data_IF_719122562352
#
_entry.id   IF_719122562352
#
_cell.length_a   1.000
_cell.length_b   1.000
_cell.length_c   1.000
_cell.angle_alpha   90.00
_cell.angle_beta   90.00
_cell.angle_gamma   90.00
#
_symmetry.space_group_name_H-M   'P 1'
#
loop_
_entity.id
_entity.type
_entity.pdbx_description
1 polymer ?
#
# COMPACT_ATOMS: atom_id res chain seq x y z
N UNK A 1 17.90 -6.11 -10.37
CA UNK A 1 17.25 -6.13 -10.54
C UNK A 1 16.42 -5.05 -10.41
N UNK A 2 15.42 -4.51 -11.35
CA UNK A 2 14.61 -3.15 -11.48
C UNK A 2 13.17 -3.29 -10.96
N UNK A 3 12.90 -3.14 -9.94
CA UNK A 3 11.77 -2.96 -8.98
C UNK A 3 11.06 -1.34 -9.64
N UNK A 4 10.40 -1.01 -10.36
CA UNK A 4 10.13 0.37 -10.38
C UNK A 4 8.93 0.75 -9.41
N UNK A 5 8.82 1.75 -8.78
CA UNK A 5 8.16 2.79 -8.00
C UNK A 5 7.61 4.07 -8.38
N UNK A 6 6.24 4.03 -8.80
CA UNK A 6 5.27 5.51 -9.19
C UNK A 6 4.38 6.08 -8.31
N UNK A 7 3.84 7.09 -7.87
CA UNK A 7 3.57 7.56 -7.05
C UNK A 7 2.17 8.72 -8.26
N UNK A 8 1.17 8.21 -8.22
CA UNK A 8 0.42 8.69 -9.32
C UNK A 8 -0.63 9.57 -7.67
N UNK A 9 -1.00 10.96 -7.61
CA UNK A 9 -2.10 11.82 -7.53
C UNK A 9 -3.31 11.18 -8.24
N UNK A 10 -4.35 10.71 -7.98
CA UNK A 10 -5.76 10.64 -8.68
C UNK A 10 -6.27 11.66 -8.65
N UNK A 11 -6.79 12.73 -9.45
CA UNK A 11 -7.56 13.23 -9.67
C UNK A 11 -9.07 12.96 -9.93
N UNK A 12 -9.85 14.07 -8.82
CA UNK A 12 -11.36 13.83 -9.01
C UNK A 12 -12.62 13.94 -10.15
N UNK A 13 -13.26 12.31 -10.31
CA UNK A 13 -14.02 12.80 -11.02
C UNK A 13 -15.63 11.82 -10.35
N UNK A 14 -16.86 12.57 -9.69
CA UNK A 14 -17.84 12.54 -9.14
C UNK A 14 -18.78 12.09 -10.57
N UNK A 15 -19.17 11.07 -10.25
CA UNK A 15 -20.57 11.11 -10.93
C UNK A 15 -21.59 10.38 -10.42
N UNK A 16 -22.90 10.79 -10.73
CA UNK A 16 -24.39 10.36 -9.78
C UNK A 16 -24.84 9.32 -9.86
N UNK A 17 -25.74 9.01 -9.15
CA UNK A 17 -26.70 7.71 -8.99
C UNK A 17 -28.08 7.58 -10.00
N UNK A 18 -28.39 6.40 -9.92
CA UNK A 18 -29.38 6.08 -10.76
C UNK A 18 -29.92 4.74 -9.47
N UNK A 19 -31.23 4.65 -9.23
CA UNK A 19 -31.81 4.40 -8.59
C UNK A 19 -32.64 3.26 -9.54
N UNK A 20 -32.57 1.37 -9.52
CA UNK A 20 -33.37 0.98 -10.32
C UNK A 20 -33.36 -0.55 -9.74
N UNK A 21 -34.94 -0.28 -9.72
CA UNK A 21 -35.95 -1.71 -8.75
C UNK A 21 -35.45 -2.86 -9.76
N UNK A 22 -34.73 -3.89 -9.07
CA UNK A 22 -34.55 -5.26 -9.28
C UNK A 22 -34.98 -6.48 -8.35
N UNK A 23 -36.23 -7.03 -8.53
CA UNK A 23 -36.31 -8.15 -8.17
C UNK A 23 -35.68 -9.07 -6.59
N UNK A 24 -36.35 -8.78 -5.51
CA UNK A 24 -35.53 -10.17 -4.56
C UNK A 24 -35.83 -11.64 -5.00
N UNK A 25 -34.07 -11.43 -5.60
CA UNK A 25 -33.71 -12.81 -5.51
C UNK A 25 -33.05 -13.33 -4.07
N UNK A 26 -33.13 -14.55 -3.33
CA UNK A 26 -33.14 -14.74 -2.41
C UNK A 26 -31.35 -14.68 -2.60
N UNK A 27 -30.70 -14.27 -1.63
CA UNK A 27 -29.22 -14.06 -1.66
C UNK A 27 -28.97 -15.04 -0.97
N UNK A 28 -28.07 -16.01 -1.37
CA UNK A 28 -27.25 -17.05 -0.78
C UNK A 28 -26.96 -16.61 0.53
N UNK A 29 -26.98 -16.89 1.45
CA UNK A 29 -26.19 -15.57 2.43
C UNK A 29 -24.98 -16.05 2.43
N UNK A 30 -24.66 -14.40 2.22
CA UNK A 30 -22.64 -15.02 2.13
C UNK A 30 -22.37 -15.39 3.09
N UNK A 31 -21.21 -16.34 3.00
CA UNK A 31 -20.43 -17.27 4.17
C UNK A 31 -20.06 -15.68 5.42
N UNK A 32 -20.36 -16.04 6.09
CA UNK A 32 -20.11 -15.39 7.97
C UNK A 32 -18.60 -15.44 7.02
N UNK A 33 -18.08 -14.09 7.20
CA UNK A 33 -16.80 -13.82 6.98
C UNK A 33 -16.06 -13.66 8.41
N UNK A 34 -15.27 -15.03 8.47
CA UNK A 34 -14.24 -15.33 9.44
C UNK A 34 -12.89 -13.75 9.01
N UNK A 35 -13.47 -12.95 9.61
CA UNK A 35 -12.52 -11.44 9.57
C UNK A 35 -11.56 -11.86 10.15
N UNK A 36 -10.91 -12.44 11.38
CA UNK A 36 -9.93 -12.46 11.99
C UNK A 36 -8.94 -13.92 11.29
N UNK A 37 -9.70 -14.80 10.59
CA UNK A 37 -8.80 -15.52 10.11
C UNK A 37 -8.70 -15.10 8.37
N UNK A 38 -8.79 -13.69 8.15
CA UNK A 38 -9.18 -13.44 6.94
C UNK A 38 -7.77 -12.59 7.35
N UNK A 39 -7.46 -11.50 8.00
CA UNK A 39 -6.62 -10.72 8.96
C UNK A 39 -5.28 -11.64 9.08
N UNK A 40 -5.31 -12.74 9.47
CA UNK A 40 -4.16 -13.64 9.92
C UNK A 40 -4.06 -13.97 8.58
N UNK A 41 -4.47 -14.22 7.38
CA UNK A 41 -4.17 -14.83 6.12
C UNK A 41 -3.47 -13.72 5.50
N UNK A 42 -3.69 -12.50 5.38
CA UNK A 42 -3.28 -11.30 4.42
C UNK A 42 -1.98 -10.73 5.31
N UNK A 43 -1.80 -11.03 6.87
CA UNK A 43 -0.32 -10.94 7.40
C UNK A 43 0.60 -12.21 6.99
N UNK A 44 -0.05 -13.45 7.22
CA UNK A 44 0.93 -14.63 6.82
C UNK A 44 1.52 -14.58 5.58
N UNK A 45 0.99 -14.40 4.37
CA UNK A 45 1.34 -13.87 3.14
C UNK A 45 2.11 -12.84 2.96
N UNK A 46 2.98 -12.10 4.20
CA UNK A 46 3.62 -10.77 4.04
C UNK A 46 4.82 -11.11 3.67
N UNK A 47 5.68 -10.03 2.39
CA UNK A 47 6.47 -10.84 2.01
C UNK A 47 8.22 -10.20 3.13
N UNK A 48 8.07 -10.89 4.20
CA UNK A 48 9.17 -10.54 5.26
C UNK A 48 10.24 -11.83 4.92
N UNK A 49 11.13 -10.98 4.16
CA UNK A 49 12.31 -12.37 3.48
C UNK A 49 13.18 -12.68 5.03
N UNK A 50 14.16 -13.17 5.43
CA UNK A 50 15.66 -12.78 5.95
C UNK A 50 15.90 -11.41 5.15
N UNK A 51 16.73 -11.12 5.94
CA UNK A 51 17.49 -9.44 5.76
C UNK A 51 17.86 -9.08 4.41
N UNK A 52 16.91 -8.53 3.82
CA UNK A 52 17.64 -8.16 2.28
C UNK A 52 17.86 -7.28 1.62
N UNK A 53 18.20 -7.03 0.72
CA UNK A 53 18.32 -5.88 -0.08
C UNK A 53 17.78 -5.63 -1.46
N UNK A 54 17.05 -4.63 -1.72
CA UNK A 54 16.29 -4.54 -3.05
C UNK A 54 16.80 -2.70 -3.87
N UNK A 55 16.91 -3.39 -4.78
CA UNK A 55 17.14 -2.09 -5.69
C UNK A 55 16.23 -1.94 -7.04
N UNK A 56 15.60 -0.52 -6.87
CA UNK A 56 14.82 -0.27 -7.85
C UNK A 56 15.09 1.45 -8.12
N UNK A 57 14.09 1.41 -9.59
CA UNK A 57 14.22 2.98 -9.95
C UNK A 57 13.29 3.59 -9.47
N UNK A 58 12.94 4.88 -9.32
CA UNK A 58 11.30 5.57 -8.52
C UNK A 58 10.69 6.94 -9.12
N UNK A 59 9.81 7.35 -9.33
CA UNK A 59 9.12 8.51 -9.63
C UNK A 59 7.98 9.02 -9.14
N UNK A 60 7.74 10.16 -8.49
CA UNK A 60 7.26 11.26 -8.48
C UNK A 60 6.73 11.87 -9.43
N UNK A 61 5.19 11.85 -10.04
CA UNK A 61 4.93 13.12 -10.36
C UNK A 61 3.25 13.54 -9.86
N UNK A 62 4.02 14.65 -9.15
CA UNK A 62 2.70 15.62 -8.42
C UNK A 62 2.81 17.01 -9.09
N UNK A 63 1.89 17.77 -9.00
CA UNK A 63 1.55 18.77 -9.49
C UNK A 63 2.89 19.95 -9.32
N UNK A 64 3.59 20.02 -8.68
CA UNK A 64 4.54 20.76 -8.55
C UNK A 64 5.83 20.28 -8.35
N UNK A 65 6.07 18.79 -8.49
CA UNK A 65 7.25 18.20 -8.40
C UNK A 65 7.52 17.01 -9.23
N UNK A 66 8.12 16.67 -9.65
CA UNK A 66 8.51 15.79 -11.02
C UNK A 66 9.92 15.14 -10.93
N UNK A 67 10.45 14.22 -10.41
CA UNK A 67 11.43 13.40 -9.63
C UNK A 67 11.80 12.26 -10.10
N UNK A 68 12.84 11.77 -10.67
CA UNK A 68 13.06 10.26 -10.87
C UNK A 68 14.34 9.70 -10.40
N UNK A 69 14.78 8.67 -9.78
CA UNK A 69 16.05 8.44 -10.24
C UNK A 69 15.94 6.77 -9.64
N UNK A 70 17.19 6.41 -8.72
CA UNK A 70 17.04 5.61 -8.07
C UNK A 70 16.94 5.06 -6.91
N UNK A 71 16.39 3.77 -6.44
CA UNK A 71 16.21 3.63 -5.03
C UNK A 71 16.98 2.68 -4.44
N UNK A 72 17.17 2.42 -2.87
CA UNK A 72 17.46 1.38 -2.37
C UNK A 72 16.80 0.92 -1.50
N UNK A 73 16.27 -0.13 -0.52
CA UNK A 73 15.61 -1.12 0.18
C UNK A 73 16.35 -1.62 0.90
N UNK A 74 17.11 -1.36 2.05
CA UNK A 74 17.32 -2.88 2.92
C UNK A 74 16.04 -3.13 3.58
N UNK A 75 15.43 -4.46 3.85
CA UNK A 75 14.68 -5.09 5.18
C UNK A 75 15.23 -5.69 6.14
N UNK A 76 14.66 -5.74 6.71
CA UNK A 76 15.49 -6.51 7.82
C UNK A 76 14.05 -7.30 8.91
N UNK A 77 14.41 -8.41 9.42
CA UNK A 77 13.84 -8.67 10.41
C UNK A 77 14.13 -8.59 11.88
N UNK A 78 12.95 -8.67 12.46
CA UNK A 78 11.16 -8.11 12.36
C UNK A 78 11.26 -6.92 11.55
N UNK A 79 10.35 -6.63 11.18
CA UNK A 79 9.45 -5.25 10.56
C UNK A 79 10.38 -3.48 10.72
N UNK A 80 11.75 -4.27 9.81
CA UNK A 80 12.34 -3.19 9.49
C UNK A 80 12.69 -2.80 8.14
N UNK A 81 12.34 -1.87 7.60
CA UNK A 81 12.91 -0.66 6.16
C UNK A 81 14.13 -0.14 6.40
N UNK A 82 14.91 0.06 6.04
CA UNK A 82 15.79 1.35 5.24
C UNK A 82 15.38 1.53 3.91
N UNK A 83 15.02 3.02 3.65
CA UNK A 83 14.70 3.52 2.53
C UNK A 83 15.79 4.32 2.12
N UNK A 84 16.44 4.50 0.99
CA UNK A 84 17.62 5.39 -0.04
C UNK A 84 17.08 5.79 -0.91
N UNK A 85 17.07 7.01 -1.46
CA UNK A 85 16.48 7.78 -2.95
C UNK A 85 17.27 8.48 -3.28
N UNK A 86 17.65 8.42 -4.51
CA UNK A 86 18.40 8.97 -5.28
C UNK A 86 18.52 9.88 -6.72
N UNK A 87 18.32 10.89 -7.29
CA UNK A 87 17.75 11.34 -8.59
C UNK A 87 19.07 10.68 -9.61
N UNK A 88 18.37 10.91 -11.19
CA UNK A 88 19.39 10.16 -11.98
C UNK A 88 20.46 10.98 -11.81
N UNK A 89 21.05 12.46 -11.45
CA UNK A 89 22.09 13.13 -11.33
C UNK A 89 23.07 12.30 -10.17
N UNK A 90 22.45 11.03 -8.95
CA UNK A 90 23.46 10.88 -8.02
C UNK A 90 22.97 11.94 -6.97
N UNK A 91 22.05 12.43 -6.92
CA UNK A 91 21.76 13.68 -5.71
C UNK A 91 21.10 12.34 -4.45
N UNK A 92 21.72 12.98 -3.12
CA UNK A 92 20.30 11.87 -2.62
C UNK A 92 19.59 12.48 -2.02
N UNK A 93 17.86 12.06 -1.95
CA UNK A 93 16.87 12.64 -1.64
C UNK A 93 16.15 12.65 -1.08
N UNK A 94 16.42 11.09 -0.17
CA UNK A 94 15.66 10.80 0.88
C UNK A 94 16.34 9.47 1.19
N UNK A 95 16.48 9.59 3.08
CA UNK A 95 17.30 9.03 3.77
C UNK A 95 16.29 8.33 4.76
N UNK A 96 15.40 7.41 4.47
CA UNK A 96 14.55 7.19 5.44
C UNK A 96 14.26 5.92 6.59
N UNK A 97 14.22 5.76 7.62
CA UNK A 97 13.61 4.27 7.71
C UNK A 97 12.29 4.05 8.19
N UNK A 98 11.93 2.75 8.42
CA UNK A 98 10.73 2.49 8.96
C UNK A 98 10.76 0.96 10.02
N UNK A 99 10.34 1.67 10.93
CA UNK A 99 10.36 0.49 12.16
C UNK A 99 8.71 0.58 12.23
N UNK A 100 8.72 -0.80 12.12
CA UNK A 100 7.05 -1.02 12.73
C UNK A 100 6.36 -0.10 11.99
N UNK A 101 5.58 1.08 12.88
CA UNK A 101 4.89 1.82 11.73
C UNK A 101 5.35 3.41 12.25
N UNK A 102 6.50 3.84 12.82
CA UNK A 102 7.14 4.54 12.88
C UNK A 102 8.28 4.84 11.76
N UNK A 103 8.22 5.84 11.45
CA UNK A 103 8.87 6.47 10.06
C UNK A 103 10.05 7.82 10.72
N UNK A 104 10.95 7.59 10.60
CA UNK A 104 12.34 8.38 10.71
C UNK A 104 12.93 8.73 9.25
N UNK A 105 13.35 10.15 8.94
CA UNK A 105 14.78 10.65 8.35
C UNK A 105 15.19 11.55 8.55
N UNK A 106 16.40 11.39 8.33
CA UNK A 106 17.85 12.44 8.49
C UNK A 106 17.48 13.93 8.52
N UNK A 107 16.67 14.49 7.01
CA UNK A 107 16.08 15.53 7.28
C UNK A 107 14.65 15.66 7.15
N UNK A 108 14.52 16.33 8.33
CA UNK A 108 12.89 16.44 8.57
C UNK A 108 12.22 16.75 7.65
N UNK A 109 12.44 18.12 6.26
CA UNK A 109 11.85 18.38 5.62
C UNK A 109 11.44 17.15 4.58
N UNK A 110 12.54 16.33 4.64
CA UNK A 110 11.77 14.98 3.58
C UNK A 110 10.03 14.45 4.12
N UNK A 111 10.38 14.45 5.38
CA UNK A 111 8.88 13.86 5.78
C UNK A 111 7.48 14.53 5.10
N UNK A 112 7.55 15.88 4.53
CA UNK A 112 6.49 16.44 4.02
C UNK A 112 6.33 15.79 2.73
N UNK A 113 7.07 14.81 2.14
CA UNK A 113 6.59 14.29 1.01
C UNK A 113 6.60 12.80 0.58
N UNK A 114 6.98 12.38 1.92
CA UNK A 114 7.21 10.93 2.32
C UNK A 114 5.61 9.71 2.47
N UNK A 115 5.30 8.98 1.82
CA UNK A 115 4.00 8.34 2.33
C UNK A 115 3.81 8.09 3.61
N UNK A 116 3.01 7.82 3.80
CA UNK A 116 2.60 7.47 5.38
C UNK A 116 3.48 5.53 5.53
N UNK A 117 3.58 5.40 6.61
CA UNK A 117 4.28 4.25 7.33
C UNK A 117 3.53 3.06 6.10
N UNK A 118 1.99 2.85 6.41
CA UNK A 118 1.63 1.77 5.97
C UNK A 118 1.58 2.04 3.75
N UNK A 119 1.44 3.05 3.89
CA UNK A 119 2.14 2.93 2.39
C UNK A 119 3.12 2.55 1.37
N UNK A 120 4.55 2.75 2.25
CA UNK A 120 5.56 2.84 2.29
C UNK A 120 6.28 1.46 2.10
N UNK A 121 5.13 0.24 3.72
CA UNK A 121 4.83 -0.76 3.38
C UNK A 121 3.96 -1.77 2.30
N UNK A 122 2.97 -1.11 2.09
CA UNK A 122 2.17 -1.45 0.65
C UNK A 122 3.00 -1.66 -0.82
N UNK A 123 4.25 -0.57 -1.12
CA UNK A 123 5.01 -0.66 -1.44
C UNK A 123 5.97 -1.27 -1.89
N UNK A 124 5.89 -2.30 -0.68
CA UNK A 124 6.65 -3.36 -0.63
C UNK A 124 5.96 -4.71 -0.67
N UNK A 125 4.76 -5.00 -0.69
CA UNK A 125 3.41 -5.97 -0.58
C UNK A 125 3.40 -6.09 0.48
N UNK A 126 3.73 -5.09 1.66
CA UNK A 126 3.31 -6.09 2.82
C UNK A 126 2.44 -5.39 3.46
N UNK A 127 1.63 -6.02 4.19
CA UNK A 127 -0.13 -5.92 4.78
C UNK A 127 -0.14 -5.56 5.90
N UNK A 128 0.73 -4.24 6.20
CA UNK A 128 0.44 -3.56 7.66
C UNK A 128 -0.45 -2.17 7.91
N UNK A 129 -1.59 -2.32 8.33
CA UNK A 129 -2.16 -1.25 8.45
C UNK A 129 -1.67 -0.24 9.50
N UNK A 130 -1.12 -0.62 10.48
CA UNK A 130 -1.23 0.08 11.97
C UNK A 130 -1.56 -0.29 12.96
N UNK A 131 -0.60 -0.75 14.10
CA UNK A 131 -1.17 -0.83 15.41
C UNK A 131 -2.26 0.11 15.62
N UNK A 132 -2.35 1.32 15.78
CA UNK A 132 -3.46 2.02 15.77
C UNK A 132 -4.76 2.35 14.76
N UNK A 133 -4.18 1.49 13.82
CA UNK A 133 -5.29 1.41 12.56
C UNK A 133 -6.71 0.41 13.16
N UNK A 134 -7.92 1.48 13.14
CA UNK A 134 -9.03 0.46 13.49
C UNK A 134 -9.84 -0.29 12.43
N UNK A 135 -9.99 -1.83 12.47
CA UNK A 135 -10.85 -2.40 11.42
C UNK A 135 -12.26 -1.61 11.14
N UNK A 136 -12.58 -1.65 9.75
CA UNK A 136 -13.66 -0.70 9.75
C UNK A 136 -14.37 -2.06 8.96
N UNK A 137 -14.03 -2.76 7.78
CA UNK A 137 -14.78 -3.11 6.85
C UNK A 137 -14.09 -4.35 6.34
N UNK A 138 -14.55 -5.65 5.84
CA UNK A 138 -14.35 -6.25 5.13
C UNK A 138 -15.26 -7.22 4.24
N UNK A 139 -14.85 -7.55 3.21
CA UNK A 139 -15.51 -7.81 2.17
C UNK A 139 -14.54 -9.32 1.25
N UNK A 140 -15.52 -10.11 1.08
CA UNK A 140 -14.87 -11.38 0.10
C UNK A 140 -15.40 -12.17 -1.05
N UNK A 141 -14.96 -12.44 -1.97
CA UNK A 141 -15.07 -13.23 -3.26
C UNK A 141 -14.33 -14.12 -4.17
N UNK A 142 -14.16 -15.07 -3.39
CA UNK A 142 -13.92 -16.66 -4.07
C UNK A 142 -12.29 -16.23 -3.53
N UNK A 143 -11.27 -15.93 -4.01
CA UNK A 143 -10.11 -15.58 -3.51
C UNK A 143 -9.13 -14.92 -3.44
N UNK A 144 -10.43 -13.11 -3.55
CA UNK A 144 -10.14 -12.10 -4.21
C UNK A 144 -10.65 -11.32 -2.51
N UNK A 145 -10.22 -10.40 -2.02
CA UNK A 145 -11.05 -10.45 -0.77
C UNK A 145 -10.58 -8.44 -0.65
N UNK A 146 -11.55 -7.90 0.32
CA UNK A 146 -11.34 -6.38 0.40
C UNK A 146 -11.21 -6.32 2.09
N UNK A 147 -9.98 -4.93 2.53
CA UNK A 147 -9.99 -4.77 3.93
C UNK A 147 -9.66 -3.54 4.09
N UNK A 148 -11.02 -2.56 5.19
CA UNK A 148 -10.27 -1.26 5.21
C UNK A 148 -10.72 -1.30 6.90
N UNK A 149 -9.44 -0.05 6.97
CA UNK A 149 -9.24 0.25 8.16
C UNK A 149 -9.49 1.83 8.17
N UNK A 150 -9.59 2.47 9.67
CA UNK A 150 -9.75 3.72 10.17
C UNK A 150 -8.20 3.94 10.56
N UNK A 151 -7.72 5.31 10.34
CA UNK A 151 -6.45 5.43 10.62
C UNK A 151 -6.66 6.70 11.77
N UNK A 152 -5.67 7.18 12.73
CA UNK A 152 -5.80 7.53 14.12
C UNK A 152 -6.30 9.50 13.72
N UNK A 153 -5.46 9.47 12.33
CA UNK A 153 -6.35 10.56 11.88
C UNK A 153 -7.42 11.14 10.97
N UNK A 154 -8.06 10.01 10.87
CA UNK A 154 -9.17 10.04 10.30
C UNK A 154 -9.21 9.50 9.12
N UNK A 155 -8.36 9.06 8.08
CA UNK A 155 -8.42 8.90 7.00
C UNK A 155 -8.63 7.03 6.73
N UNK A 156 -8.78 6.80 5.78
CA UNK A 156 -9.39 5.22 5.73
C UNK A 156 -8.44 4.47 4.83
N UNK A 157 -7.57 3.32 5.06
CA UNK A 157 -6.97 2.68 4.32
C UNK A 157 -7.42 1.35 3.64
N UNK A 158 -7.58 1.33 2.37
CA UNK A 158 -8.24 0.15 1.91
C UNK A 158 -7.70 -0.51 1.08
N UNK A 159 -7.29 -2.03 1.45
CA UNK A 159 -6.42 -3.13 0.92
C UNK A 159 -7.33 -3.85 -0.05
N UNK A 160 -7.32 -4.06 -1.66
CA UNK A 160 -7.78 -5.05 -2.10
C UNK A 160 -6.49 -6.05 -2.05
N UNK A 161 -7.18 -7.58 -2.25
CA UNK A 161 -5.91 -8.72 -2.37
C UNK A 161 -6.64 -9.67 -3.41
N UNK A 162 -6.05 -9.65 -4.33
CA UNK A 162 -6.15 -10.57 -5.15
C UNK A 162 -5.36 -11.93 -5.15
N UNK A 163 -5.31 -13.05 -4.94
CA UNK A 163 -4.83 -14.38 -5.04
C UNK A 163 -3.90 -14.48 -3.70
N UNK A 164 -4.84 -14.01 -2.70
CA UNK A 164 -3.88 -13.98 -1.20
C UNK A 164 -2.74 -12.72 -1.05
N UNK A 165 -2.73 -11.73 -2.10
CA UNK A 165 -1.79 -10.98 -2.35
C UNK A 165 -2.13 -9.08 -2.36
N UNK A 166 -1.58 -8.52 -2.24
CA UNK A 166 -1.96 -6.96 -2.14
C UNK A 166 -1.59 -6.86 -3.78
N UNK A 167 -2.66 -6.73 -3.95
CA UNK A 167 -2.50 -5.95 -5.75
C UNK A 167 -3.13 -4.73 -5.58
N UNK A 168 -3.53 -3.72 -4.68
CA UNK A 168 -3.94 -2.58 -4.46
C UNK A 168 -4.34 -1.91 -2.96
N UNK A 169 -3.56 -0.79 -2.82
CA UNK A 169 -3.82 -0.15 -1.49
C UNK A 169 -4.30 1.61 -1.79
N UNK A 170 -5.17 1.93 -1.49
CA UNK A 170 -5.63 3.19 -1.46
C UNK A 170 -5.78 4.25 0.40
N UNK A 171 -5.25 4.95 0.46
CA UNK A 171 -5.84 6.00 1.05
C UNK A 171 -6.86 6.99 0.46
N UNK A 172 -8.03 6.77 1.60
CA UNK A 172 -9.17 7.58 1.16
C UNK A 172 -9.34 9.07 2.44
N UNK A 173 -9.22 9.87 2.13
CA UNK A 173 -9.76 11.23 2.78
C UNK A 173 -11.48 11.59 2.27
N UNK A 174 -11.95 11.60 3.73
CA UNK A 174 -13.47 12.49 3.23
C UNK A 174 -14.03 11.40 1.66
N UNK A 175 -13.88 10.28 2.29
CA UNK A 175 -14.49 9.49 1.39
C UNK A 175 -13.77 9.36 -0.29
N UNK A 176 -12.80 9.51 -0.37
CA UNK A 176 -12.03 10.21 -1.71
C UNK A 176 -10.44 9.68 -1.80
N UNK A 177 -10.46 8.82 -2.76
CA UNK A 177 -8.82 8.50 -2.80
C UNK A 177 -7.76 9.34 -2.98
N UNK A 178 -6.65 9.17 -1.96
CA UNK A 178 -6.11 10.64 -2.00
C UNK A 178 -4.63 9.98 -2.73
N UNK A 179 -4.15 9.10 -2.20
CA UNK A 179 -2.99 8.30 -2.24
C UNK A 179 -3.69 6.61 -3.36
N UNK A 180 -3.15 5.65 -4.12
CA UNK A 180 -3.60 4.66 -4.32
C UNK A 180 -1.74 4.21 -4.67
N UNK A 181 -1.42 2.97 -4.79
CA UNK A 181 -0.81 1.74 -4.95
C UNK A 181 -1.07 0.74 -5.50
N UNK A 182 -0.74 0.49 -6.77
CA UNK A 182 -0.53 -0.85 -7.63
C UNK A 182 0.30 -1.66 -7.43
N UNK A 183 0.04 -3.04 -7.28
CA UNK A 183 1.24 -4.23 -7.18
C UNK A 183 1.17 -4.80 -8.04
N UNK A 184 2.43 -4.84 -9.20
CA UNK A 184 2.09 -6.16 -10.21
C UNK A 184 2.94 -7.20 -9.47
N UNK A 185 2.65 -8.60 -9.54
CA UNK A 185 3.17 -9.28 -9.06
C UNK A 185 3.30 -10.62 -10.07
N UNK A 186 5.34 -10.61 -10.20
CA UNK A 186 5.71 -11.48 -11.77
C UNK A 186 6.63 -12.70 -10.71
N UNK A 187 6.31 -13.92 -11.64
CA UNK A 187 7.01 -15.07 -11.28
C UNK A 187 7.15 -15.99 -10.33
N UNK A 188 6.02 -16.12 -9.24
CA UNK A 188 6.15 -16.23 -7.87
C UNK A 188 7.56 -15.92 -6.90
N UNK A 189 7.37 -14.64 -7.25
CA UNK A 189 8.38 -13.91 -6.34
C UNK A 189 8.09 -13.94 -5.01
N UNK A 190 8.93 -13.47 -4.12
CA UNK A 190 8.49 -13.02 -2.81
C UNK A 190 8.16 -11.65 -2.56
N UNK A 191 8.91 -10.09 -3.22
CA UNK A 191 8.71 -9.02 -3.67
C UNK A 191 7.70 -8.80 -4.56
N UNK A 192 6.71 -7.68 -4.66
CA UNK A 192 6.25 -7.40 -6.25
C UNK A 192 7.23 -6.90 -7.25
N UNK A 193 6.88 -7.07 -8.57
CA UNK A 193 7.84 -6.34 -8.93
C UNK A 193 7.42 -5.69 -9.44
N UNK A 194 6.50 -4.52 -9.51
CA UNK A 194 6.60 -3.77 -9.89
C UNK A 194 5.26 -2.70 -8.65
N UNK A 195 5.52 -1.22 -8.20
CA UNK A 195 4.28 -0.58 -7.75
C UNK A 195 4.13 0.81 -8.47
N UNK A 196 3.05 1.32 -8.51
CA UNK A 196 2.70 2.56 -8.66
C UNK A 196 1.84 3.35 -8.38
#
# INVERSE_FOLDING_TARGET
>A
MKFRLNLVALGFVASSTACAGGSLRLQNPSPILDMDRTVLRASGENPFPATSTVFFEWRVDAPDLQLDGDGYARLQDPDRARLDLFTGDNEAVLSAGLVEDELWAREERALDFVPSPALLWAFLGTFRPGEDATRLYGEFDGDDFRLDYGLPNGDELQYLFRSGRIAQVEVHQEGHAVHRVLLAWGGGRELPSEAT
#
